data_IF_291348486857
#
_entry.id   IF_291348486857
#
_cell.length_a   1.000
_cell.length_b   1.000
_cell.length_c   1.000
_cell.angle_alpha   90.00
_cell.angle_beta   90.00
_cell.angle_gamma   90.00
#
_symmetry.space_group_name_H-M   'P 1'
#
loop_
_entity.id
_entity.type
_entity.pdbx_description
1 polymer ?
#
# COMPACT_ATOMS: atom_id res chain seq x y z
N UNK A 1 24.12 8.35 12.77
CA UNK A 1 23.62 8.67 12.57
C UNK A 1 22.56 8.30 12.37
N UNK A 2 22.16 8.65 12.08
CA UNK A 2 21.52 7.75 12.42
C UNK A 2 20.79 8.02 11.07
N UNK A 3 20.83 7.86 10.04
CA UNK A 3 19.66 7.74 8.69
C UNK A 3 18.54 6.87 9.10
N UNK A 4 18.47 6.16 9.74
CA UNK A 4 17.81 5.47 10.50
C UNK A 4 16.20 6.82 10.73
N UNK A 5 16.59 7.40 11.64
CA UNK A 5 15.80 8.15 12.35
C UNK A 5 15.24 9.08 11.41
N UNK A 6 15.71 9.40 10.50
CA UNK A 6 15.22 10.43 9.18
C UNK A 6 14.28 9.88 8.97
N UNK A 7 14.28 7.94 8.55
CA UNK A 7 13.40 7.43 7.46
C UNK A 7 12.08 6.63 8.79
N UNK A 8 12.22 6.88 9.62
CA UNK A 8 11.24 6.12 10.85
C UNK A 8 9.61 6.42 10.13
N UNK A 9 8.98 6.05 10.72
CA UNK A 9 7.60 6.12 10.03
C UNK A 9 6.93 7.49 9.90
N UNK A 10 6.55 7.55 9.16
CA UNK A 10 5.54 9.03 8.33
C UNK A 10 6.85 9.64 7.98
N UNK A 11 7.85 9.10 7.10
CA UNK A 11 9.00 10.29 6.25
C UNK A 11 8.01 10.32 4.80
N UNK A 12 7.05 9.27 4.24
CA UNK A 12 6.37 9.74 3.32
C UNK A 12 5.12 10.26 3.65
N UNK A 13 4.09 11.05 3.05
CA UNK A 13 2.79 11.43 3.67
C UNK A 13 1.78 10.48 3.46
N UNK A 14 1.02 9.89 4.07
CA UNK A 14 0.51 9.38 4.04
C UNK A 14 -1.26 9.94 2.62
N UNK A 15 -0.55 9.70 1.60
CA UNK A 15 -1.72 10.47 0.42
C UNK A 15 -1.88 9.35 -0.62
N UNK A 16 -2.99 9.89 -1.27
CA UNK A 16 -3.89 8.94 -2.48
C UNK A 16 -2.30 8.49 -3.21
N UNK A 17 -1.78 8.97 -3.27
CA UNK A 17 -0.83 8.52 -4.78
C UNK A 17 0.13 7.94 -3.87
N UNK A 18 0.34 8.33 -3.30
CA UNK A 18 1.19 6.97 -2.17
C UNK A 18 0.34 5.54 -2.01
N UNK A 19 -1.15 6.06 -1.52
CA UNK A 19 -1.46 4.71 -0.98
C UNK A 19 -1.40 3.56 -2.43
N UNK A 20 -1.38 4.31 -3.63
CA UNK A 20 -1.76 3.73 -4.71
C UNK A 20 -0.27 3.22 -5.46
N UNK A 21 0.96 3.93 -5.30
CA UNK A 21 1.80 3.25 -5.14
C UNK A 21 2.10 2.19 -4.43
N UNK A 22 2.11 2.16 -3.24
CA UNK A 22 2.12 0.91 -2.33
C UNK A 22 1.36 -0.44 -2.78
N UNK A 23 -0.08 -0.06 -3.25
CA UNK A 23 -1.38 -1.32 -3.90
C UNK A 23 -0.47 -1.92 -5.30
N UNK A 24 0.47 -1.15 -5.79
CA UNK A 24 1.34 -1.45 -7.24
C UNK A 24 2.31 -1.85 -6.72
N UNK A 25 2.91 -1.95 -5.72
CA UNK A 25 3.75 -3.35 -5.26
C UNK A 25 3.48 -4.44 -4.56
N UNK A 26 2.42 -4.21 -4.04
CA UNK A 26 1.71 -5.14 -3.40
C UNK A 26 1.39 -6.01 -4.58
N UNK A 27 0.97 -5.45 -5.31
CA UNK A 27 -0.13 -6.47 -6.72
C UNK A 27 1.57 -7.07 -7.43
N UNK A 28 2.44 -6.17 -7.64
CA UNK A 28 3.70 -7.34 -8.32
C UNK A 28 3.91 -8.29 -7.33
N UNK A 29 4.43 -8.02 -5.98
CA UNK A 29 4.65 -9.08 -5.00
C UNK A 29 4.03 -10.01 -4.89
N UNK A 30 2.30 -10.30 -5.09
CA UNK A 30 1.82 -10.88 -5.30
C UNK A 30 1.50 -11.80 -6.07
N UNK A 31 1.83 -11.22 -7.67
CA UNK A 31 2.16 -11.69 -8.59
C UNK A 31 3.10 -12.55 -8.74
N UNK A 32 4.45 -12.39 -8.40
CA UNK A 32 5.70 -13.26 -8.02
C UNK A 32 5.41 -14.43 -6.88
N UNK A 33 4.27 -13.86 -5.72
CA UNK A 33 4.29 -15.37 -5.04
C UNK A 33 3.55 -16.30 -6.43
N UNK A 34 2.28 -15.70 -6.56
CA UNK A 34 2.20 -16.61 -7.40
C UNK A 34 2.57 -17.35 -8.41
N UNK A 35 3.50 -16.69 -9.20
CA UNK A 35 4.10 -17.70 -9.98
C UNK A 35 4.87 -18.30 -9.62
N UNK A 36 5.79 -18.70 -8.12
CA UNK A 36 6.85 -19.18 -7.71
C UNK A 36 5.64 -20.28 -6.29
N UNK A 37 4.58 -20.31 -6.47
CA UNK A 37 3.42 -21.39 -6.08
C UNK A 37 3.50 -21.13 -4.62
N UNK A 38 3.69 -19.75 -4.26
CA UNK A 38 3.57 -19.61 -2.71
C UNK A 38 2.67 -18.88 -2.32
N UNK A 39 1.44 -19.82 -2.90
CA UNK A 39 -0.35 -19.03 -2.91
C UNK A 39 -1.03 -18.76 -1.21
N UNK A 40 -0.08 -19.11 -0.11
CA UNK A 40 -0.73 -18.27 0.84
C UNK A 40 -0.07 -17.57 1.31
N UNK A 41 0.87 -16.84 0.89
CA UNK A 41 1.65 -15.44 0.91
C UNK A 41 0.66 -14.56 -0.28
N UNK A 42 0.23 -15.11 -1.18
CA UNK A 42 -0.16 -14.19 -2.32
C UNK A 42 -1.96 -13.92 -1.69
N UNK A 43 -2.20 -15.26 -0.97
CA UNK A 43 -3.39 -14.68 -0.34
C UNK A 43 -3.36 -13.16 0.64
N UNK A 44 -1.98 -13.36 1.20
CA UNK A 44 -2.09 -12.88 2.69
C UNK A 44 -1.79 -11.23 1.93
N UNK A 45 -1.09 -11.34 0.82
CA UNK A 45 -0.80 -9.85 0.16
C UNK A 45 -2.33 -9.28 0.00
N UNK A 46 -2.86 -10.28 -1.30
CA UNK A 46 -4.15 -9.29 -1.24
C UNK A 46 -5.43 -9.22 -0.32
N UNK A 47 -4.89 -9.49 0.61
CA UNK A 47 -5.95 -9.09 2.09
C UNK A 47 -5.34 -7.87 2.10
N UNK A 48 -4.15 -7.72 2.32
CA UNK A 48 -3.16 -5.89 2.69
C UNK A 48 -3.78 -5.55 1.78
N UNK A 49 -3.36 -5.68 0.21
CA UNK A 49 -4.18 -5.25 -0.79
C UNK A 49 -5.74 -4.49 -0.56
N UNK A 50 -6.54 -5.64 -0.52
CA UNK A 50 -7.66 -4.91 -0.41
C UNK A 50 -7.93 -4.15 1.01
N UNK A 51 -7.04 -4.47 1.90
CA UNK A 51 -7.22 -2.83 3.21
C UNK A 51 -6.92 -1.35 2.51
N UNK A 52 -5.79 -1.52 1.50
CA UNK A 52 -5.31 -0.24 1.41
C UNK A 52 -6.33 -0.16 0.26
N UNK A 53 -6.65 -0.50 -0.83
CA UNK A 53 -7.65 -0.42 -1.52
C UNK A 53 -8.39 0.66 -0.84
N UNK A 54 -9.04 0.36 0.17
CA UNK A 54 -10.21 0.80 1.53
C UNK A 54 -9.89 2.37 1.65
N UNK A 55 -8.34 2.51 1.94
CA UNK A 55 -8.36 3.62 2.70
C UNK A 55 -8.12 4.64 0.91
N UNK A 56 -7.46 3.89 0.30
CA UNK A 56 -7.43 4.51 -0.98
C UNK A 56 -8.92 5.45 -1.09
N UNK A 57 -9.77 4.30 -1.44
CA UNK A 57 -10.87 5.33 -1.80
C UNK A 57 -11.58 6.21 -0.67
N UNK A 58 -11.27 5.96 0.32
CA UNK A 58 -11.50 6.83 1.52
C UNK A 58 -10.60 8.37 1.27
N UNK A 59 -9.54 8.05 1.41
CA UNK A 59 -8.82 9.50 1.00
C UNK A 59 -8.90 10.31 -0.39
N UNK A 60 -9.25 9.79 -0.92
CA UNK A 60 -9.70 10.24 -2.02
C UNK A 60 -10.94 11.35 -1.94
N UNK A 61 -12.37 10.03 -1.32
CA UNK A 61 -12.94 11.13 -1.15
C UNK A 61 -13.06 12.13 -0.41
N UNK A 62 -12.39 12.39 0.87
CA UNK A 62 -11.92 13.01 1.83
C UNK A 62 -11.38 14.00 1.34
N UNK A 63 -10.66 14.24 -0.04
CA UNK A 63 -9.69 14.97 -0.85
C UNK A 63 -10.95 15.86 -1.83
N UNK A 64 -12.20 15.22 -1.77
CA UNK A 64 -13.09 15.70 -2.85
C UNK A 64 -14.18 16.25 -2.49
N UNK A 65 -13.73 16.39 -1.20
CA UNK A 65 -15.07 17.30 -0.18
C UNK A 65 -14.39 18.94 -0.39
N UNK A 66 -15.85 19.56 -0.69
CA UNK A 66 -15.55 20.69 -0.97
C UNK A 66 -15.63 21.73 0.65
N UNK A 67 -15.24 22.40 0.56
CA UNK A 67 -15.15 23.46 1.94
C UNK A 67 -15.83 24.60 1.79
#
# INVERSE_FOLDING_TARGET
MNASSEYKEGGLPVQPVNILRLISELEGSSQLCKWMGFIDDMEILDKIKKKYYTMYFRLKKEQRIPQ
#
